data_IF_869043820269
#
_entry.id   IF_869043820269
#
_cell.length_a   1.000
_cell.length_b   1.000
_cell.length_c   1.000
_cell.angle_alpha   90.00
_cell.angle_beta   90.00
_cell.angle_gamma   90.00
#
_symmetry.space_group_name_H-M   'P 1'
#
loop_
_entity.id
_entity.type
_entity.pdbx_description
1 polymer ?
#
# COMPACT_ATOMS: atom_id res chain seq x y z
N UNK A 1 5.74 4.44 8.69
CA UNK A 1 4.99 4.73 7.89
C UNK A 1 3.61 4.46 7.80
N UNK A 2 2.65 4.97 6.78
CA UNK A 2 1.22 4.77 7.17
C UNK A 2 1.14 3.48 6.14
N UNK A 3 0.04 2.85 6.29
CA UNK A 3 -0.46 2.05 5.45
C UNK A 3 -2.23 2.56 4.87
N UNK A 4 -2.11 2.50 3.73
CA UNK A 4 -3.60 3.29 3.43
C UNK A 4 -4.00 1.45 2.55
N UNK A 5 -5.30 1.43 2.82
CA UNK A 5 -5.42 -0.07 2.68
C UNK A 5 -7.01 -0.12 1.77
N UNK A 6 -7.27 -0.86 0.69
CA UNK A 6 -9.01 -0.42 0.51
C UNK A 6 -9.20 -2.14 0.11
N UNK A 7 -10.51 -2.22 0.63
CA UNK A 7 -10.87 -3.99 1.28
C UNK A 7 -12.43 -4.16 0.17
N UNK A 8 -12.44 -4.79 -1.05
CA UNK A 8 -13.52 -4.87 -1.46
C UNK A 8 -14.59 -6.04 -1.10
N UNK A 9 -14.07 -6.99 -0.43
CA UNK A 9 -15.12 -8.10 0.33
C UNK A 9 -14.51 -8.62 1.70
N UNK A 10 -13.91 -7.77 2.37
CA UNK A 10 -12.87 -7.89 3.42
C UNK A 10 -11.57 -8.81 3.61
N UNK A 11 -11.33 -9.25 2.68
CA UNK A 11 -10.00 -10.02 2.57
C UNK A 11 -8.97 -8.79 2.94
N UNK A 12 -8.39 -8.12 2.43
CA UNK A 12 -7.22 -6.94 2.76
C UNK A 12 -7.60 -6.39 3.69
N UNK A 13 -8.69 -6.03 4.52
CA UNK A 13 -9.10 -5.89 6.24
C UNK A 13 -8.55 -6.95 6.95
N UNK A 14 -8.94 -8.49 6.82
CA UNK A 14 -8.19 -9.42 7.48
C UNK A 14 -6.93 -9.32 7.54
N UNK A 15 -6.06 -9.18 6.38
CA UNK A 15 -4.85 -9.36 6.05
C UNK A 15 -4.20 -8.03 6.82
N UNK A 16 -4.58 -7.21 6.91
CA UNK A 16 -3.85 -5.84 7.50
C UNK A 16 -4.22 -5.75 9.63
N UNK A 17 -5.56 -6.71 9.49
CA UNK A 17 -5.38 -6.55 11.06
C UNK A 17 -4.36 -7.89 11.39
N UNK A 18 -4.27 -8.84 10.68
CA UNK A 18 -3.20 -9.93 11.57
C UNK A 18 -1.80 -9.16 10.77
N UNK A 19 -2.11 -8.49 10.45
CA UNK A 19 -0.17 -7.55 10.47
C UNK A 19 -0.39 -7.08 11.82
N UNK A 20 -0.97 -6.30 12.24
CA UNK A 20 -0.26 -5.70 14.01
C UNK A 20 -0.27 -3.94 13.33
N UNK A 21 -0.23 -3.71 12.12
CA UNK A 21 0.21 -2.10 12.03
C UNK A 21 -0.52 -1.24 12.73
N UNK A 22 -0.07 -0.42 13.32
CA UNK A 22 -1.20 0.37 14.12
C UNK A 22 -1.07 1.72 13.03
N UNK A 23 -0.57 2.12 12.34
CA UNK A 23 -0.87 3.39 11.65
C UNK A 23 -0.98 3.12 10.21
N UNK A 24 -2.65 2.98 10.00
CA UNK A 24 -3.40 2.32 9.08
C UNK A 24 -4.75 3.07 8.97
N UNK A 25 -5.14 3.51 7.60
CA UNK A 25 -6.26 3.95 7.56
C UNK A 25 -6.80 2.94 5.94
N UNK A 26 -8.15 2.89 6.56
CA UNK A 26 -8.97 2.12 5.36
C UNK A 26 -10.13 2.89 4.49
N UNK A 27 -9.96 3.12 3.19
CA UNK A 27 -10.04 3.75 2.47
C UNK A 27 -11.37 3.56 1.58
N UNK A 28 -12.52 4.29 1.44
CA UNK A 28 -13.66 3.99 1.03
C UNK A 28 -14.81 5.44 0.55
N UNK A 29 -15.56 4.69 -0.16
CA UNK A 29 -16.17 6.08 -0.77
C UNK A 29 -16.55 7.36 -0.39
N UNK A 30 -16.16 7.17 1.02
CA UNK A 30 -16.35 8.84 1.63
C UNK A 30 -15.47 9.44 1.88
N UNK A 31 -14.31 8.90 1.90
CA UNK A 31 -12.79 9.59 1.99
C UNK A 31 -12.11 9.21 0.94
N UNK A 32 -12.15 9.08 -0.12
CA UNK A 32 -10.99 8.37 -1.11
C UNK A 32 -10.43 9.62 -1.83
N UNK A 33 -11.04 10.67 -1.42
CA UNK A 33 -10.52 12.36 -2.13
C UNK A 33 -10.01 12.71 -1.34
N UNK A 34 -9.86 12.92 -0.13
CA UNK A 34 -9.04 12.94 1.33
C UNK A 34 -7.82 13.04 0.73
N UNK A 35 -7.37 14.35 0.83
CA UNK A 35 -5.67 14.55 1.05
C UNK A 35 -5.02 13.94 1.79
N UNK A 36 -4.09 13.43 2.20
CA UNK A 36 -2.95 12.72 2.98
C UNK A 36 -1.46 13.07 2.49
N UNK A 37 -1.14 14.25 3.64
CA UNK A 37 0.26 14.58 3.40
C UNK A 37 1.39 13.71 4.38
N UNK A 38 1.32 12.40 4.19
CA UNK A 38 2.54 11.69 4.38
C UNK A 38 2.64 10.52 3.63
N UNK A 39 3.76 10.24 3.86
CA UNK A 39 4.06 9.34 2.90
C UNK A 39 3.33 7.62 3.33
N UNK A 40 2.59 6.95 2.60
CA UNK A 40 2.51 5.67 2.91
C UNK A 40 2.79 4.42 1.72
N UNK A 41 2.12 3.36 2.14
CA UNK A 41 1.89 1.98 1.63
C UNK A 41 1.07 1.93 1.45
N UNK A 42 0.81 1.51 0.05
CA UNK A 42 -0.88 0.94 -0.37
C UNK A 42 -1.34 -0.23 -0.78
N UNK A 43 -2.48 -1.16 0.28
CA UNK A 43 -2.30 -2.30 0.18
C UNK A 43 -4.03 -2.40 -0.57
N UNK A 44 -4.14 -3.40 -1.77
CA UNK A 44 -5.40 -2.95 -2.62
C UNK A 44 -5.39 -4.69 -2.70
N UNK A 45 -7.30 -4.87 -3.16
CA UNK A 45 -7.48 -6.26 -3.87
C UNK A 45 -7.23 -5.16 -5.40
N UNK A 46 -7.75 -7.25 -6.15
CA UNK A 46 -7.86 -6.43 -7.61
C UNK A 46 -9.19 -6.92 -7.60
N UNK A 47 -10.03 -6.27 -9.01
CA UNK A 47 -11.23 -6.66 -9.33
C UNK A 47 -11.35 -6.87 -10.74
N UNK A 48 -12.62 -8.03 -10.75
CA UNK A 48 -13.01 -8.18 -12.24
C UNK A 48 -11.75 -8.57 -12.93
N UNK A 49 -10.99 -8.83 -14.10
CA UNK A 49 -10.22 -9.41 -14.97
C UNK A 49 -8.58 -8.56 -14.61
N UNK A 50 -8.51 -7.96 -13.31
CA UNK A 50 -6.76 -7.32 -12.76
C UNK A 50 -7.37 -5.94 -12.62
N UNK A 51 -8.03 -5.77 -12.48
CA UNK A 51 -8.25 -3.87 -12.30
C UNK A 51 -7.97 -2.91 -11.02
N UNK A 52 -7.96 -2.13 -10.90
CA UNK A 52 -7.95 -1.10 -9.71
C UNK A 52 -9.01 -1.20 -9.47
N UNK A 53 -9.28 -0.95 -8.26
CA UNK A 53 -10.69 -0.35 -7.78
C UNK A 53 -10.82 1.22 -8.14
N UNK A 54 -12.41 1.27 -8.28
CA UNK A 54 -12.29 2.56 -8.80
C UNK A 54 -11.90 3.82 -7.34
N UNK A 55 -12.22 3.16 -6.11
CA UNK A 55 -11.66 3.94 -4.64
C UNK A 55 -10.56 4.22 -5.00
N UNK A 56 -9.86 3.18 -5.05
CA UNK A 56 -7.77 3.54 -5.63
C UNK A 56 -7.74 3.97 -6.13
N UNK A 57 -8.25 4.32 -7.43
CA UNK A 57 -7.86 5.17 -8.62
C UNK A 57 -7.94 6.82 -8.24
N UNK A 58 -9.36 6.79 -7.36
CA UNK A 58 -9.54 8.27 -7.20
C UNK A 58 -8.69 8.84 -6.02
N UNK A 59 -8.46 7.53 -5.40
CA UNK A 59 -7.54 8.31 -3.87
C UNK A 59 -6.35 8.76 -4.82
N UNK A 60 -5.26 7.45 -5.73
CA UNK A 60 -4.42 7.76 -6.26
C UNK A 60 -4.43 9.32 -6.98
N UNK A 61 -5.59 9.32 -7.69
CA UNK A 61 -5.70 11.03 -8.71
C UNK A 61 -5.12 11.90 -7.50
N UNK A 62 -5.63 11.86 -6.40
CA UNK A 62 -5.39 13.22 -5.16
C UNK A 62 -4.04 12.90 -4.29
N UNK A 63 -3.49 11.63 -4.02
CA UNK A 63 -2.72 11.13 -3.41
C UNK A 63 -0.71 10.66 -3.94
N UNK A 64 -0.67 10.32 -5.14
CA UNK A 64 -0.16 10.03 -5.79
C UNK A 64 1.80 10.32 -5.35
N UNK A 65 1.80 11.78 -4.84
CA UNK A 65 2.93 11.96 -4.64
C UNK A 65 3.44 11.19 -3.55
N UNK A 66 2.57 10.76 -2.78
CA UNK A 66 3.29 10.42 -1.88
C UNK A 66 3.55 8.72 -1.50
N UNK A 67 2.90 8.10 -2.37
CA UNK A 67 3.02 6.63 -2.21
C UNK A 67 4.47 6.13 -2.56
N UNK A 68 5.02 5.01 -1.69
CA UNK A 68 6.32 4.75 -1.77
C UNK A 68 6.61 3.22 -2.18
N UNK A 69 5.04 2.54 -2.16
CA UNK A 69 4.91 1.19 -2.25
C UNK A 69 3.39 0.51 -2.33
N UNK A 70 3.54 -0.59 -3.17
CA UNK A 70 1.88 -1.14 -3.11
C UNK A 70 2.24 -2.59 -2.93
N UNK A 71 1.09 -3.25 -2.17
CA UNK A 71 0.79 -4.59 -2.59
C UNK A 71 -0.61 -4.91 -2.94
N UNK A 72 -1.15 -6.17 -3.25
CA UNK A 72 -2.03 -6.33 -3.35
C UNK A 72 -2.29 -8.19 -3.82
N UNK A 73 -3.54 -7.70 -3.38
CA UNK A 73 -4.36 -9.06 -3.21
C UNK A 73 -4.96 -9.72 -4.35
N UNK A 74 -5.39 -10.91 -4.85
CA UNK A 74 -6.31 -11.72 -5.53
C UNK A 74 -6.62 -13.16 -5.72
N UNK A 75 -6.61 -13.47 -6.53
CA UNK A 75 -7.28 -14.34 -6.51
C UNK A 75 -6.45 -15.52 -7.63
N UNK A 76 -5.66 -16.73 -7.27
CA UNK A 76 -4.94 -17.41 -8.38
C UNK A 76 -5.31 -18.08 -9.98
N UNK A 77 -7.08 -18.04 -9.52
CA UNK A 77 -7.11 -18.57 -10.46
C UNK A 77 -7.50 -17.75 -12.10
N UNK A 78 -6.76 -16.60 -11.84
CA UNK A 78 -7.38 -15.67 -12.46
C UNK A 78 -5.45 -15.43 -13.40
N UNK A 79 -4.89 -16.81 -13.23
CA UNK A 79 -3.41 -16.94 -13.77
C UNK A 79 -2.96 -15.49 -14.02
N UNK A 80 -2.57 -14.11 -15.11
CA UNK A 80 -1.77 -14.13 -15.36
C UNK A 80 -2.58 -12.76 -14.94
N UNK A 81 -3.50 -12.19 -14.22
CA UNK A 81 -4.63 -11.20 -13.43
C UNK A 81 -4.72 -11.38 -12.45
N UNK A 82 -3.53 -12.41 -12.24
CA UNK A 82 -3.13 -12.65 -10.50
C UNK A 82 -3.08 -11.26 -9.46
N UNK A 83 -3.74 -10.58 -8.96
CA UNK A 83 -3.03 -9.98 -7.88
C UNK A 83 -2.58 -8.41 -9.23
N UNK A 84 -3.24 -8.39 -10.50
CA UNK A 84 -2.31 -7.31 -11.09
C UNK A 84 -2.90 -6.01 -11.08
N UNK A 85 -4.15 -5.75 -10.31
CA UNK A 85 -3.47 -4.06 -9.26
C UNK A 85 -2.41 -3.55 -9.35
N UNK A 86 -2.01 -4.18 -7.61
CA UNK A 86 -0.73 -4.39 -7.74
C UNK A 86 0.40 -3.63 -8.43
N UNK A 87 0.29 -4.64 -9.80
CA UNK A 87 1.39 -4.29 -10.43
C UNK A 87 1.21 -2.92 -11.83
N UNK A 88 -0.50 -3.07 -12.06
CA UNK A 88 -0.59 -1.58 -12.52
C UNK A 88 -0.43 -0.66 -11.91
N UNK A 89 -0.40 -0.65 -10.35
CA UNK A 89 -0.15 1.13 -9.77
C UNK A 89 1.46 0.95 -9.82
N UNK A 90 2.23 -0.08 -9.76
CA UNK A 90 3.82 -0.02 -9.52
C UNK A 90 3.89 0.68 -10.73
N UNK A 91 4.08 0.14 -11.84
CA UNK A 91 4.34 0.67 -12.94
C UNK A 91 3.90 2.03 -13.74
N UNK A 92 2.76 2.41 -13.20
CA UNK A 92 2.05 3.68 -13.27
C UNK A 92 2.67 4.71 -12.49
N UNK A 93 3.02 4.55 -11.40
CA UNK A 93 3.49 5.19 -10.36
C UNK A 93 4.65 5.20 -9.93
N UNK A 94 5.58 4.39 -10.21
CA UNK A 94 7.32 3.87 -10.71
C UNK A 94 7.61 4.03 -8.81
N UNK A 95 6.61 2.67 -8.34
CA UNK A 95 6.78 2.05 -6.92
C UNK A 95 7.00 0.87 -6.91
N UNK A 96 7.88 0.36 -5.81
CA UNK A 96 8.19 -1.03 -5.59
C UNK A 96 6.57 -1.65 -5.30
N UNK A 97 6.44 -2.65 -6.07
CA UNK A 97 5.57 -3.71 -5.59
C UNK A 97 6.01 -4.82 -4.59
N UNK A 98 5.46 -4.80 -3.25
CA UNK A 98 6.17 -5.39 -2.44
C UNK A 98 6.25 -6.74 -2.56
N UNK A 99 4.53 -6.94 -2.78
CA UNK A 99 4.53 -8.58 -2.97
C UNK A 99 3.04 -8.51 -3.29
N UNK A 100 2.41 -9.66 -3.57
CA UNK A 100 1.15 -10.34 -3.73
C UNK A 100 1.09 -11.45 -3.03
N UNK A 101 -0.80 -11.33 -2.89
CA UNK A 101 -1.13 -12.47 -1.58
C UNK A 101 -2.38 -12.67 -2.26
N UNK A 102 -2.86 -14.19 -2.08
CA UNK A 102 -4.09 -14.60 -2.49
C UNK A 102 -4.94 -14.48 -1.11
N UNK A 103 -6.35 -13.89 -2.21
CA UNK A 103 -7.41 -13.93 -0.77
C UNK A 103 -7.29 -12.64 0.43
N UNK A 104 -7.36 -13.71 1.87
CA UNK A 104 -6.86 -12.70 2.89
C UNK A 104 -5.06 -13.26 3.13
N UNK A 105 -4.14 -13.57 2.54
CA UNK A 105 -2.72 -13.94 2.85
C UNK A 105 -3.02 -15.05 3.71
N UNK A 106 -1.81 -15.73 4.07
CA UNK A 106 -1.56 -16.61 4.98
C UNK A 106 -0.73 -16.00 5.88
N UNK A 107 -0.47 -17.09 7.10
CA UNK A 107 0.03 -16.25 8.56
C UNK A 107 1.33 -15.96 7.37
N UNK A 108 2.39 -16.76 6.79
CA UNK A 108 3.54 -16.42 6.57
C UNK A 108 3.22 -14.91 5.41
N UNK A 109 2.25 -14.79 4.13
CA UNK A 109 2.05 -13.87 3.82
C UNK A 109 2.09 -12.40 4.58
N UNK A 110 1.60 -12.39 5.62
CA UNK A 110 1.37 -11.47 6.97
C UNK A 110 2.61 -10.91 7.65
N UNK A 111 3.60 -12.00 7.82
CA UNK A 111 4.93 -11.79 8.87
C UNK A 111 6.03 -10.98 7.82
N UNK A 112 5.96 -11.42 6.39
CA UNK A 112 6.98 -11.09 5.06
C UNK A 112 6.45 -9.36 4.96
N UNK A 113 4.77 -9.06 4.73
CA UNK A 113 4.34 -7.99 4.66
C UNK A 113 4.61 -7.20 6.38
N UNK A 114 4.68 -7.61 7.06
CA UNK A 114 4.79 -6.90 8.20
C UNK A 114 6.79 -6.48 8.78
N UNK A 115 7.49 -7.44 7.99
CA UNK A 115 8.78 -7.57 7.68
C UNK A 115 9.12 -5.99 6.68
N UNK A 116 8.35 -6.13 5.40
CA UNK A 116 8.93 -4.84 4.62
C UNK A 116 8.02 -3.88 4.89
N UNK A 117 7.24 -3.53 5.68
CA UNK A 117 7.06 -2.51 6.27
C UNK A 117 7.57 -1.60 7.21
N UNK A 118 8.88 -2.68 7.83
CA UNK A 118 9.56 -1.91 9.07
C UNK A 118 10.63 -1.62 8.46
N UNK A 119 10.97 -2.12 7.24
CA UNK A 119 12.35 -1.65 6.41
C UNK A 119 11.87 -0.27 6.36
N UNK A 120 10.29 -0.16 5.61
CA UNK A 120 10.17 0.92 5.04
C UNK A 120 10.00 2.25 5.97
N UNK A 121 9.96 1.97 7.37
CA UNK A 121 9.90 2.66 8.46
C UNK A 121 11.43 2.95 8.76
N UNK A 122 12.31 2.01 8.76
CA UNK A 122 13.72 2.44 8.97
C UNK A 122 14.07 3.14 8.31
N UNK A 123 13.68 2.81 7.05
CA UNK A 123 14.13 4.46 5.78
C UNK A 123 13.91 5.63 5.65
N UNK A 124 12.72 5.74 6.34
CA UNK A 124 11.94 6.69 6.37
C UNK A 124 12.45 7.98 7.38
N UNK A 125 12.49 7.08 8.74
CA UNK A 125 13.19 7.47 9.63
C UNK A 125 15.15 8.54 9.23
N UNK A 126 15.46 7.53 8.73
CA UNK A 126 16.47 7.84 8.24
C UNK A 126 16.55 9.20 7.35
N UNK A 127 15.73 8.85 6.69
CA UNK A 127 15.57 10.26 5.79
C UNK A 127 15.20 11.60 6.75
N UNK A 128 14.33 11.49 7.36
CA UNK A 128 14.04 12.76 8.49
C UNK A 128 15.12 12.91 9.31
N UNK A 129 15.99 11.72 9.62
CA UNK A 129 17.20 12.54 10.25
C UNK A 129 18.10 13.04 9.34
N UNK A 130 18.41 13.07 8.35
CA UNK A 130 18.88 13.45 7.38
C UNK A 130 18.35 14.75 7.18
N UNK A 131 17.69 15.35 6.37
CA UNK A 131 17.00 16.32 6.29
C UNK A 131 16.75 17.34 7.14
N UNK A 132 16.89 16.74 8.63
CA UNK A 132 16.86 17.58 9.80
C UNK A 132 18.43 18.13 10.04
N UNK A 133 19.77 17.12 9.82
CA UNK A 133 20.76 17.47 10.06
C UNK A 133 21.32 18.38 8.89
N UNK A 134 20.71 18.22 7.67
CA UNK A 134 20.73 19.06 6.35
C UNK A 134 20.17 20.31 6.84
N UNK A 135 19.43 20.84 7.25
CA UNK A 135 18.84 21.98 8.04
C UNK A 135 19.46 22.80 8.64
N UNK A 136 19.89 22.04 9.81
CA UNK A 136 20.73 22.39 11.02
C UNK A 136 22.00 23.38 10.05
N UNK A 137 22.91 22.76 9.30
CA UNK A 137 24.20 22.94 8.43
C UNK A 137 23.76 23.79 7.76
N UNK A 138 22.56 24.00 6.47
CA UNK A 138 22.82 25.10 5.50
C UNK A 138 22.12 26.36 6.12
N UNK A 139 22.12 27.13 7.32
CA UNK A 139 22.09 27.87 8.01
C UNK A 139 23.21 28.57 8.62
#
# INVERSE_FOLDING_TARGET
MKVVYFSFSGNVRRFIKRSEIKNVLEINKDNCKDSIEEPYILVTGTIGFGEVPKVVQSFLEVNHAYIRAVAASGNRNWGQNFAKAGRTISETYHVPLLMKFEVQGTNKDVIEFRDKVGHFNEDYGREKVQSYWIKQWSN
#
